data_IF_065349770898
#
_entry.id   IF_065349770898
#
_cell.length_a   1.000
_cell.length_b   1.000
_cell.length_c   1.000
_cell.angle_alpha   90.00
_cell.angle_beta   90.00
_cell.angle_gamma   90.00
#
_symmetry.space_group_name_H-M   'P 1'
#
loop_
_entity.id
_entity.type
_entity.pdbx_description
1 polymer ?
#
# COMPACT_ATOMS: atom_id res chain seq x y z
N UNK A 1 -54.37 -5.97 -59.91
CA UNK A 1 -54.66 -5.57 -57.92
C UNK A 1 -53.54 -6.15 -57.05
N UNK A 2 -52.47 -5.93 -56.72
CA UNK A 2 -52.02 -5.33 -55.55
C UNK A 2 -51.00 -4.18 -55.46
N UNK A 3 -51.73 -3.35 -54.78
CA UNK A 3 -50.80 -2.34 -54.32
C UNK A 3 -49.80 -2.79 -52.92
N UNK A 4 -48.51 -2.76 -53.09
CA UNK A 4 -47.54 -3.21 -52.32
C UNK A 4 -47.68 -2.16 -51.07
N UNK A 5 -48.24 -2.02 -50.19
CA UNK A 5 -48.27 -0.95 -49.06
C UNK A 5 -46.48 -0.96 -48.65
N UNK A 6 -45.72 0.04 -48.54
CA UNK A 6 -44.61 0.78 -47.90
C UNK A 6 -44.81 0.76 -46.66
N UNK A 7 -44.33 -0.04 -45.31
CA UNK A 7 -44.14 -0.15 -43.92
C UNK A 7 -42.98 0.77 -43.58
N UNK A 8 -43.73 1.39 -43.19
CA UNK A 8 -43.29 2.94 -42.47
C UNK A 8 -42.19 2.71 -41.49
N UNK A 9 -40.78 3.13 -41.33
CA UNK A 9 -39.85 3.19 -41.01
C UNK A 9 -40.31 3.20 -39.12
N UNK A 10 -39.74 2.35 -38.65
CA UNK A 10 -39.80 2.49 -36.98
C UNK A 10 -38.80 4.06 -36.94
N UNK A 11 -39.07 4.98 -36.44
CA UNK A 11 -38.78 5.95 -36.27
C UNK A 11 -38.00 5.50 -34.65
N UNK A 12 -36.48 5.54 -34.89
CA UNK A 12 -35.91 4.85 -33.75
C UNK A 12 -35.52 6.58 -32.83
N UNK A 13 -36.34 6.69 -31.92
CA UNK A 13 -36.08 7.82 -31.43
C UNK A 13 -34.58 8.56 -31.44
N UNK A 14 -34.10 9.24 -31.56
CA UNK A 14 -33.35 10.67 -31.78
C UNK A 14 -33.09 11.09 -29.96
N UNK A 15 -32.18 10.87 -29.08
CA UNK A 15 -31.33 11.34 -28.30
C UNK A 15 -31.47 12.98 -28.39
N UNK A 16 -32.37 14.04 -27.48
CA UNK A 16 -32.26 15.33 -27.98
C UNK A 16 -30.94 15.80 -27.36
N UNK A 17 -30.67 16.87 -27.78
CA UNK A 17 -29.47 17.70 -27.57
C UNK A 17 -29.65 18.25 -25.96
N UNK A 18 -30.61 18.59 -25.51
CA UNK A 18 -30.99 18.70 -24.14
C UNK A 18 -30.50 17.84 -23.07
N UNK A 19 -31.24 16.50 -23.78
CA UNK A 19 -30.84 15.10 -22.97
C UNK A 19 -29.47 14.84 -22.77
N UNK A 20 -28.83 14.80 -23.65
CA UNK A 20 -27.53 14.87 -23.26
C UNK A 20 -26.19 16.09 -22.89
N UNK A 21 -27.35 17.11 -22.87
CA UNK A 21 -26.69 18.22 -22.21
C UNK A 21 -26.67 18.10 -20.90
N UNK A 22 -28.08 17.80 -20.27
CA UNK A 22 -28.34 17.73 -18.78
C UNK A 22 -27.26 16.30 -18.15
N UNK A 23 -27.29 15.42 -19.04
CA UNK A 23 -27.01 14.86 -18.41
C UNK A 23 -25.19 14.08 -18.30
N UNK A 24 -24.79 15.26 -19.35
CA UNK A 24 -22.94 15.74 -18.98
C UNK A 24 -22.93 16.20 -17.73
N UNK A 25 -23.15 17.52 -17.39
CA UNK A 25 -23.69 18.47 -16.31
C UNK A 25 -24.15 17.61 -15.34
N UNK A 26 -24.95 17.08 -14.89
CA UNK A 26 -25.11 16.12 -13.51
C UNK A 26 -23.60 15.25 -13.33
N UNK A 27 -23.63 14.29 -13.73
CA UNK A 27 -22.06 13.56 -13.98
C UNK A 27 -20.86 14.20 -14.09
N UNK A 28 -21.03 15.56 -14.50
CA UNK A 28 -19.76 16.69 -13.94
C UNK A 28 -19.80 16.60 -12.68
N UNK A 29 -21.19 17.43 -12.11
CA UNK A 29 -21.02 17.31 -10.68
C UNK A 29 -20.88 16.47 -9.74
N UNK A 30 -21.31 15.10 -9.43
CA UNK A 30 -21.19 13.94 -9.47
C UNK A 30 -19.36 13.63 -9.22
N UNK A 31 -18.64 14.07 -10.47
CA UNK A 31 -17.29 13.12 -10.51
C UNK A 31 -16.38 14.44 -10.21
N UNK A 32 -16.89 15.04 -9.85
CA UNK A 32 -15.79 16.15 -9.00
C UNK A 32 -15.84 15.89 -7.55
N UNK A 33 -16.58 15.69 -7.22
CA UNK A 33 -16.84 14.91 -5.76
C UNK A 33 -16.44 13.56 -5.32
N UNK A 34 -17.07 12.77 -6.62
CA UNK A 34 -16.65 11.27 -6.20
C UNK A 34 -15.03 10.61 -6.20
N UNK A 35 -14.65 11.89 -7.98
CA UNK A 35 -12.96 11.41 -8.42
C UNK A 35 -12.29 11.10 -7.42
N UNK A 36 -11.76 12.08 -6.27
CA UNK A 36 -10.82 12.39 -5.43
C UNK A 36 -10.97 11.56 -4.13
N UNK A 37 -11.95 11.20 -3.85
CA UNK A 37 -12.46 10.22 -2.59
C UNK A 37 -11.91 8.71 -3.10
N UNK A 38 -12.32 8.34 -4.60
CA UNK A 38 -12.25 7.37 -4.80
C UNK A 38 -10.61 6.41 -4.51
N UNK A 39 -9.82 7.86 -5.77
CA UNK A 39 -8.62 7.42 -5.57
C UNK A 39 -7.51 7.83 -4.39
N UNK A 40 -8.51 8.21 -3.14
CA UNK A 40 -7.52 7.96 -1.57
C UNK A 40 -8.33 6.70 -1.32
N UNK A 41 -9.43 6.41 -1.20
CA UNK A 41 -10.09 4.93 -0.95
C UNK A 41 -8.58 4.00 -1.96
N UNK A 42 -8.40 3.86 -2.96
CA UNK A 42 -7.57 3.03 -3.70
C UNK A 42 -6.28 2.45 -3.09
N UNK A 43 -5.86 4.33 -2.35
CA UNK A 43 -4.80 4.33 -2.18
C UNK A 43 -4.04 3.29 -0.40
N UNK A 44 -5.42 3.88 0.21
CA UNK A 44 -5.58 3.35 1.41
C UNK A 44 -5.75 1.59 1.42
N UNK A 45 -6.38 1.25 0.11
CA UNK A 45 -6.44 -0.56 0.16
C UNK A 45 -5.01 -0.45 -0.29
N UNK A 46 -3.89 -0.05 -1.04
CA UNK A 46 -2.85 -0.60 -1.53
C UNK A 46 -1.94 -0.23 0.25
N UNK A 47 -2.46 0.64 0.87
CA UNK A 47 -1.50 0.52 1.99
C UNK A 47 -2.28 -0.62 3.31
N UNK A 48 -3.58 -1.00 2.97
CA UNK A 48 -3.41 -1.88 3.99
C UNK A 48 -3.16 -3.47 3.21
N UNK A 49 -2.70 -3.59 1.96
CA UNK A 49 -1.78 -4.42 1.88
C UNK A 49 -0.11 -4.55 2.40
N UNK A 50 0.28 -3.59 2.12
CA UNK A 50 2.27 -3.17 2.78
C UNK A 50 1.74 -3.07 4.66
N UNK A 51 1.01 -2.66 5.00
CA UNK A 51 0.37 -3.08 6.71
C UNK A 51 0.63 -4.55 6.90
N UNK A 52 -0.35 -5.47 6.24
CA UNK A 52 -0.22 -7.01 6.21
C UNK A 52 1.14 -7.49 6.14
N UNK A 53 1.80 -7.63 4.90
CA UNK A 53 2.95 -7.49 4.64
C UNK A 53 4.22 -7.04 5.71
N UNK A 54 4.24 -6.12 6.46
CA UNK A 54 4.59 -5.26 7.51
C UNK A 54 4.56 -6.07 8.64
N UNK A 55 3.52 -6.44 9.01
CA UNK A 55 3.01 -7.17 10.23
C UNK A 55 3.42 -8.70 10.02
N UNK A 56 3.92 -9.28 8.90
CA UNK A 56 3.91 -10.73 8.28
C UNK A 56 5.52 -10.23 8.74
N UNK A 57 6.29 -9.40 8.15
CA UNK A 57 8.12 -9.11 8.42
C UNK A 57 8.22 -9.12 9.83
N UNK A 58 7.49 -8.33 10.68
CA UNK A 58 7.34 -8.39 12.17
C UNK A 58 7.50 -9.60 12.62
N UNK A 59 6.71 -10.49 12.41
CA UNK A 59 6.17 -11.53 12.94
C UNK A 59 7.00 -12.83 12.60
N UNK A 60 7.98 -12.59 11.46
CA UNK A 60 8.83 -13.69 10.89
C UNK A 60 9.92 -13.20 12.09
N UNK A 61 10.64 -11.98 11.74
CA UNK A 61 11.19 -11.45 12.48
C UNK A 61 11.52 -11.89 14.31
N UNK A 62 10.54 -11.81 14.86
CA UNK A 62 10.70 -12.26 16.45
C UNK A 62 10.96 -14.19 16.33
N UNK A 63 10.24 -14.80 15.42
CA UNK A 63 9.73 -15.73 15.59
C UNK A 63 11.80 -16.44 14.93
N UNK A 64 11.86 -16.10 13.94
CA UNK A 64 13.76 -15.86 13.85
C UNK A 64 14.79 -16.36 15.06
N UNK A 65 14.41 -14.69 16.05
CA UNK A 65 15.09 -15.03 16.67
C UNK A 65 14.66 -15.74 17.75
N UNK A 66 13.28 -16.46 18.41
CA UNK A 66 13.18 -17.27 19.11
C UNK A 66 13.86 -18.89 18.43
N UNK A 67 13.60 -19.19 17.11
CA UNK A 67 14.00 -20.10 16.50
C UNK A 67 15.83 -20.20 17.18
N UNK A 68 16.34 -19.12 15.96
CA UNK A 68 18.03 -19.30 16.15
C UNK A 68 18.62 -18.61 17.04
N UNK A 69 17.94 -18.06 17.81
CA UNK A 69 18.62 -16.92 18.99
C UNK A 69 19.63 -16.45 18.37
N UNK A 70 19.93 -15.89 17.28
CA UNK A 70 20.24 -14.85 16.48
C UNK A 70 19.65 -13.90 15.57
N UNK A 71 20.24 -12.49 15.67
CA UNK A 71 19.94 -11.39 14.51
C UNK A 71 20.13 -11.55 13.18
N UNK A 72 19.19 -11.44 12.61
CA UNK A 72 18.85 -11.42 11.25
C UNK A 72 19.61 -10.53 10.29
N UNK A 73 20.47 -10.50 9.24
CA UNK A 73 21.00 -9.61 8.60
C UNK A 73 20.98 -9.32 7.50
N UNK A 74 19.97 -10.29 6.54
CA UNK A 74 19.50 -9.75 5.76
C UNK A 74 17.52 -10.44 5.36
N UNK A 75 17.09 -10.41 4.53
CA UNK A 75 15.80 -10.96 3.68
C UNK A 75 15.82 -12.77 3.74
N UNK A 76 16.70 -13.12 2.95
CA UNK A 76 17.70 -14.77 3.30
C UNK A 76 16.79 -15.20 3.73
N UNK A 77 18.06 -14.58 5.17
CA UNK A 77 17.30 -15.89 6.38
C UNK A 77 16.45 -15.71 7.19
N UNK A 78 15.11 -14.40 6.43
CA UNK A 78 13.83 -14.67 7.30
C UNK A 78 13.04 -15.47 6.27
N UNK A 79 13.40 -16.21 5.24
CA UNK A 79 13.03 -16.97 4.48
C UNK A 79 12.57 -18.15 4.94
N UNK A 80 13.52 -18.54 6.05
CA UNK A 80 13.91 -19.95 6.28
C UNK A 80 12.68 -19.90 7.25
N UNK A 81 11.87 -18.92 7.98
CA UNK A 81 10.94 -18.71 8.86
C UNK A 81 9.54 -19.17 7.87
N UNK A 82 9.53 -17.94 7.15
CA UNK A 82 8.45 -17.81 6.40
C UNK A 82 8.77 -16.61 5.48
N UNK A 83 8.54 -17.08 4.25
CA UNK A 83 8.79 -16.17 2.61
C UNK A 83 7.96 -14.93 2.49
N UNK A 84 9.20 -13.81 3.08
CA UNK A 84 8.55 -12.48 2.25
C UNK A 84 8.38 -12.29 0.72
N UNK A 85 7.33 -12.60 0.59
CA UNK A 85 7.22 -12.62 -1.34
C UNK A 85 7.33 -11.53 -1.59
N UNK A 86 8.25 -11.22 -2.73
CA UNK A 86 8.02 -10.02 -3.74
C UNK A 86 7.73 -10.19 -5.45
N UNK A 87 8.18 -9.43 -6.22
CA UNK A 87 7.51 -9.31 -7.16
C UNK A 87 8.02 -10.37 -8.39
N UNK A 88 9.75 -10.52 -8.31
CA UNK A 88 10.58 -11.94 -8.60
C UNK A 88 10.24 -12.96 -8.05
N UNK A 89 9.66 -13.13 -6.76
CA UNK A 89 9.72 -14.59 -5.95
C UNK A 89 9.98 -13.70 -4.09
N UNK A 90 10.50 -15.23 -3.34
CA UNK A 90 11.02 -14.68 -2.54
C UNK A 90 12.17 -13.74 -2.21
N UNK A 91 12.45 -13.22 -1.36
CA UNK A 91 12.86 -11.90 -1.01
C UNK A 91 14.47 -12.44 -0.59
N UNK A 92 15.10 -12.84 -1.56
CA UNK A 92 16.50 -12.96 -1.45
C UNK A 92 18.02 -12.77 -1.21
N UNK A 93 17.39 -11.25 -0.82
CA UNK A 93 18.74 -10.15 -0.49
C UNK A 93 19.47 -10.88 0.45
N UNK A 94 20.63 -10.60 0.67
CA UNK A 94 21.33 -11.23 2.12
C UNK A 94 21.56 -9.80 2.85
N UNK A 95 21.24 -8.68 2.49
CA UNK A 95 21.08 -7.65 3.70
C UNK A 95 19.67 -6.69 3.75
N UNK A 96 19.22 -6.44 4.26
CA UNK A 96 17.87 -5.46 4.61
C UNK A 96 18.46 -4.22 3.85
N UNK A 97 18.04 -4.34 1.73
CA UNK A 97 18.50 -3.73 1.09
C UNK A 97 16.21 -3.33 0.41
N UNK A 98 16.36 -2.39 -0.31
CA UNK A 98 14.85 -1.90 -0.79
C UNK A 98 14.52 -3.39 -1.33
N UNK A 99 13.12 -3.72 -1.12
CA UNK A 99 12.08 -4.90 -1.90
C UNK A 99 11.07 -4.46 -2.58
N UNK A 100 10.48 -4.77 -3.44
CA UNK A 100 9.27 -4.45 -4.07
C UNK A 100 7.81 -5.53 -3.65
N UNK A 101 7.19 -5.44 -2.93
CA UNK A 101 5.81 -5.42 -2.87
C UNK A 101 5.47 -6.21 -3.75
N UNK A 102 4.35 -7.56 -3.40
CA UNK A 102 3.86 -7.86 -4.94
C UNK A 102 2.65 -6.67 -5.20
N UNK A 103 2.76 -6.95 -6.66
CA UNK A 103 1.71 -5.35 -7.39
C UNK A 103 2.40 -4.38 -7.25
N UNK A 104 3.53 -3.65 -6.75
CA UNK A 104 4.78 -3.15 -7.49
C UNK A 104 4.32 -1.51 -6.47
N UNK A 105 3.02 -1.81 -6.06
CA UNK A 105 2.42 -0.56 -5.43
C UNK A 105 3.57 -0.31 -4.11
N UNK A 106 4.40 -1.05 -3.35
CA UNK A 106 5.28 -0.64 -2.48
C UNK A 106 6.59 -0.90 -2.33
N UNK A 107 7.25 -0.62 -1.32
CA UNK A 107 8.99 -0.65 -1.27
C UNK A 107 8.80 -0.93 0.26
N UNK A 108 9.59 -1.87 0.36
CA UNK A 108 9.97 -2.09 1.86
C UNK A 108 11.17 -1.80 2.26
N UNK A 109 12.12 -1.27 2.99
CA UNK A 109 13.36 -1.26 3.13
C UNK A 109 13.23 -1.41 4.95
N UNK A 110 14.63 -1.71 5.36
CA UNK A 110 14.84 -1.15 6.59
C UNK A 110 15.60 0.12 6.69
N UNK A 111 15.06 0.99 7.58
CA UNK A 111 15.38 2.77 7.70
C UNK A 111 16.45 2.42 8.91
N UNK A 112 16.37 1.81 10.04
CA UNK A 112 17.72 1.92 10.58
C UNK A 112 18.65 2.25 10.77
N UNK A 113 19.69 2.82 11.55
CA UNK A 113 20.73 3.05 10.77
C UNK A 113 22.14 1.26 11.13
N UNK A 114 22.23 0.70 10.26
CA UNK A 114 22.13 -0.64 10.92
C UNK A 114 23.38 -1.09 11.94
N UNK A 115 23.71 -0.38 12.97
CA UNK A 115 24.69 -0.25 14.05
C UNK A 115 23.51 -0.73 15.80
N UNK A 116 22.76 -0.17 15.38
CA UNK A 116 22.10 -0.66 16.74
C UNK A 116 21.63 -2.14 16.25
N UNK A 117 21.49 -3.39 16.80
CA UNK A 117 20.98 -4.32 16.98
C UNK A 117 19.95 -4.70 17.92
N UNK A 118 19.43 -3.93 18.27
CA UNK A 118 18.69 -3.73 19.43
C UNK A 118 17.02 -3.57 19.15
N UNK A 119 16.76 -2.87 18.15
CA UNK A 119 15.65 -2.98 17.65
C UNK A 119 15.57 -2.89 15.93
N UNK A 120 14.45 -3.25 15.40
CA UNK A 120 14.49 -3.01 13.82
C UNK A 120 13.48 -1.91 13.46
N UNK A 121 13.67 -1.44 12.09
CA UNK A 121 12.45 -0.58 11.73
C UNK A 121 12.24 -0.50 9.93
N UNK A 122 11.28 -1.07 10.15
CA UNK A 122 10.60 -1.14 8.47
C UNK A 122 10.03 -0.11 7.92
N UNK A 123 10.11 0.52 6.94
CA UNK A 123 9.64 1.61 6.11
C UNK A 123 8.91 0.83 4.64
N UNK A 124 7.96 0.82 4.95
CA UNK A 124 6.91 0.39 3.16
C UNK A 124 6.83 2.04 2.94
N UNK A 125 7.18 2.27 2.01
CA UNK A 125 7.17 3.46 0.51
C UNK A 125 6.40 3.55 -0.14
N UNK A 126 5.44 4.35 -0.60
CA UNK A 126 5.14 3.71 -2.15
C UNK A 126 6.01 3.93 -3.34
N UNK A 127 6.05 3.18 -4.34
CA UNK A 127 6.89 3.37 -5.43
C UNK A 127 6.66 4.61 -6.93
N UNK A 128 5.55 5.28 -6.83
CA UNK A 128 5.49 6.09 -7.14
C UNK A 128 6.10 7.28 -6.61
N UNK A 129 6.31 8.15 -7.60
CA UNK A 129 7.41 10.06 -6.98
C UNK A 129 6.44 10.84 -7.19
N UNK A 130 4.86 10.37 -6.82
CA UNK A 130 3.95 11.84 -6.62
C UNK A 130 4.32 11.87 -4.97
N UNK A 131 4.14 13.23 -5.06
CA UNK A 131 4.55 13.75 -3.61
C UNK A 131 3.10 13.52 -2.37
N UNK A 132 2.31 13.49 -2.99
CA UNK A 132 1.04 13.10 -2.34
C UNK A 132 0.91 11.85 -1.84
N UNK A 133 1.12 10.61 -2.88
CA UNK A 133 1.43 9.55 -2.50
C UNK A 133 2.49 9.46 -1.45
N UNK A 134 3.74 9.82 -1.45
CA UNK A 134 4.53 9.60 -0.33
C UNK A 134 3.97 9.69 0.89
N UNK A 135 3.22 10.53 1.48
CA UNK A 135 1.94 10.75 2.65
C UNK A 135 1.66 8.85 3.15
N UNK A 136 1.40 8.43 2.51
CA UNK A 136 0.75 6.66 3.02
C UNK A 136 1.47 5.86 2.81
N UNK A 137 3.14 6.67 3.28
CA UNK A 137 3.81 5.40 4.05
C UNK A 137 2.96 4.36 5.24
N UNK A 138 3.97 3.32 5.29
CA UNK A 138 4.07 2.57 6.30
C UNK A 138 4.86 2.49 7.05
N UNK A 139 4.84 2.06 8.58
CA UNK A 139 6.02 2.09 9.29
C UNK A 139 5.99 1.39 10.62
N UNK A 140 6.73 0.49 10.65
CA UNK A 140 6.98 -0.49 11.41
C UNK A 140 8.53 -0.83 12.40
N UNK A 141 8.16 -1.01 13.40
CA UNK A 141 9.46 -1.26 14.60
C UNK A 141 9.07 -2.31 15.36
N UNK A 142 10.15 -2.99 15.53
CA UNK A 142 9.96 -4.03 16.55
C UNK A 142 11.42 -3.91 17.50
N UNK A 143 11.70 -3.68 19.04
CA UNK A 143 12.47 -3.49 19.84
C UNK A 143 12.81 -5.40 20.79
N UNK A 144 13.80 -6.00 19.93
CA UNK A 144 14.11 -7.18 20.05
C UNK A 144 14.16 -7.41 21.46
N UNK A 145 15.05 -6.93 22.46
CA UNK A 145 15.46 -6.81 24.03
C UNK A 145 13.64 -6.92 24.67
N UNK A 146 12.94 -6.18 24.30
CA UNK A 146 11.60 -6.42 24.94
C UNK A 146 10.45 -6.72 24.46
N UNK A 147 10.21 -7.12 22.97
CA UNK A 147 9.16 -7.75 22.14
C UNK A 147 8.73 -6.39 22.07
N UNK A 148 8.67 -5.38 22.63
CA UNK A 148 7.48 -4.11 21.96
C UNK A 148 7.92 -4.08 20.58
N UNK A 149 6.25 -3.90 19.85
CA UNK A 149 5.86 -3.54 18.48
C UNK A 149 5.25 -2.51 18.01
N UNK A 150 5.51 -1.71 17.62
CA UNK A 150 4.00 -0.59 16.37
C UNK A 150 4.17 -0.43 15.42
N UNK A 151 3.16 -0.38 14.74
CA UNK A 151 2.83 -0.51 13.30
C UNK A 151 2.35 0.86 13.37
N UNK A 152 2.31 1.93 12.31
CA UNK A 152 1.92 3.03 12.23
C UNK A 152 1.36 3.57 10.68
N UNK A 153 0.23 4.30 10.09
CA UNK A 153 -0.15 4.44 8.74
C UNK A 153 -0.06 5.72 7.89
N UNK A 154 0.54 6.51 7.42
CA UNK A 154 0.41 7.43 7.23
C UNK A 154 -0.74 8.09 6.66
N UNK A 155 -1.41 9.15 6.94
CA UNK A 155 -2.63 10.07 6.35
C UNK A 155 -3.75 9.44 7.15
N UNK A 156 -3.69 8.06 8.21
CA UNK A 156 -4.27 7.77 9.19
C UNK A 156 -4.37 7.61 10.79
N UNK A 157 -2.86 7.64 11.23
CA UNK A 157 -2.27 7.91 12.46
C UNK A 157 -1.61 9.34 12.33
N UNK A 158 -0.79 9.87 11.32
CA UNK A 158 -0.88 11.03 11.01
C UNK A 158 -1.49 11.58 10.01
N UNK A 159 -1.30 13.25 10.14
CA UNK A 159 -2.03 14.17 9.10
C UNK A 159 -0.81 13.93 7.79
N UNK A 160 0.41 13.85 8.03
CA UNK A 160 1.54 13.60 6.75
C UNK A 160 1.99 12.18 6.98
N UNK A 161 2.95 12.00 6.64
CA UNK A 161 3.93 10.70 5.78
C UNK A 161 4.48 10.51 7.73
N UNK A 162 4.51 9.36 8.50
CA UNK A 162 4.64 9.01 9.05
C UNK A 162 6.37 9.00 9.51
N UNK A 163 6.97 9.50 10.55
CA UNK A 163 8.11 9.44 11.02
C UNK A 163 8.58 8.65 12.21
N UNK A 164 10.10 8.69 11.86
CA UNK A 164 11.01 7.18 13.36
C UNK A 164 10.34 8.45 14.74
N UNK A 165 9.88 9.43 14.50
CA UNK A 165 8.88 10.24 15.81
C UNK A 165 8.23 9.66 16.49
N UNK A 166 7.14 9.24 15.51
CA UNK A 166 5.93 8.84 15.65
C UNK A 166 5.18 7.53 16.16
N UNK A 167 7.00 6.37 15.99
CA UNK A 167 6.68 5.32 16.58
C UNK A 167 7.30 4.97 18.07
N UNK A 168 6.07 4.21 18.70
CA UNK A 168 6.06 4.37 20.53
C UNK A 168 7.41 2.82 20.86
N UNK A 169 7.42 1.74 19.90
CA UNK A 169 8.59 1.09 20.33
C UNK A 169 9.61 1.24 20.40
N UNK A 170 10.17 2.44 20.36
CA UNK A 170 11.48 2.85 20.70
C UNK A 170 11.60 3.50 21.75
N UNK A 171 11.91 3.78 22.96
CA UNK A 171 11.92 4.25 24.05
C UNK A 171 13.19 5.29 23.81
N UNK A 172 12.36 6.68 23.27
CA UNK A 172 13.10 7.60 22.78
C UNK A 172 14.19 8.03 24.53
N UNK A 173 15.76 7.79 24.53
CA UNK A 173 16.54 8.11 25.07
C UNK A 173 17.21 9.84 24.91
#
# INVERSE_FOLDING_TARGET
>A
MKLLARKNGEQIGAFTLVEVLLTVVIIGILSAVALPTYFNQVQRAKQSEAVANLAQIQNTLAAYLDEFNKIPTGWKELNDIAAIMTTSGPASLTTFGSINLPGENYTVSRTDNQSRNTYFEFTATPTTKDSEMAEFNVMACIDLATGASDLKQGRKDSINAISESDLVCIRKS
#
